data_IF_270393862592
#
_entry.id   IF_270393862592
#
_cell.length_a   1.000
_cell.length_b   1.000
_cell.length_c   1.000
_cell.angle_alpha   90.00
_cell.angle_beta   90.00
_cell.angle_gamma   90.00
#
_symmetry.space_group_name_H-M   'P 1'
#
loop_
_entity.id
_entity.type
_entity.pdbx_description
1 polymer ?
#
# COMPACT_ATOMS: atom_id res chain seq x y z
N UNK A 1 -1.75 -26.04 -21.77
CA UNK A 1 -2.03 -27.48 -20.67
C UNK A 1 -2.95 -27.11 -20.33
N UNK A 2 -4.26 -28.26 -20.55
CA UNK A 2 -5.54 -28.22 -21.20
C UNK A 2 -5.84 -29.15 -20.32
N UNK A 3 -6.79 -29.52 -19.58
CA UNK A 3 -7.53 -30.04 -18.49
C UNK A 3 -9.22 -30.65 -18.68
N UNK A 4 -8.80 -31.40 -19.54
CA UNK A 4 -10.30 -32.22 -20.24
C UNK A 4 -11.06 -32.54 -18.38
N UNK A 5 -12.59 -32.77 -18.51
CA UNK A 5 -13.12 -33.86 -17.27
C UNK A 5 -14.34 -34.28 -18.35
N UNK A 6 -13.61 -35.32 -18.30
CA UNK A 6 -15.00 -36.62 -18.75
C UNK A 6 -16.30 -36.33 -17.63
N UNK A 7 -17.29 -35.89 -18.38
CA UNK A 7 -18.81 -35.97 -18.68
C UNK A 7 -19.33 -37.57 -18.60
N UNK A 8 -18.94 -38.43 -17.85
CA UNK A 8 -19.84 -39.27 -17.68
C UNK A 8 -21.21 -39.92 -17.13
N UNK A 9 -21.87 -40.50 -18.83
CA UNK A 9 -23.20 -40.62 -19.00
C UNK A 9 -23.75 -41.38 -18.26
N UNK A 10 -24.81 -41.43 -17.63
CA UNK A 10 -25.83 -42.46 -16.79
C UNK A 10 -27.19 -42.02 -17.03
N UNK A 11 -27.65 -42.82 -18.05
CA UNK A 11 -29.13 -42.74 -18.32
C UNK A 11 -29.94 -43.47 -17.93
N UNK A 12 -31.00 -42.99 -17.02
CA UNK A 12 -32.13 -44.33 -16.44
C UNK A 12 -33.08 -43.66 -16.35
N UNK A 13 -34.22 -43.71 -17.34
CA UNK A 13 -35.78 -44.37 -17.11
C UNK A 13 -36.80 -43.77 -16.54
N UNK A 14 -37.88 -42.84 -17.02
CA UNK A 14 -39.48 -42.73 -16.40
C UNK A 14 -39.89 -43.65 -15.22
N UNK A 15 -40.32 -42.82 -14.31
CA UNK A 15 -41.44 -43.54 -13.10
C UNK A 15 -42.07 -41.99 -12.67
N UNK A 16 -43.86 -41.74 -12.87
CA UNK A 16 -44.29 -40.83 -12.19
C UNK A 16 -44.83 -41.84 -11.29
N UNK A 17 -44.61 -41.32 -9.75
CA UNK A 17 -45.73 -41.27 -8.55
C UNK A 17 -45.56 -40.39 -8.23
N UNK A 18 -47.11 -39.80 -7.95
CA UNK A 18 -47.67 -39.45 -6.91
C UNK A 18 -47.28 -39.62 -5.21
N UNK A 19 -47.23 -39.08 -3.96
CA UNK A 19 -47.63 -38.99 -2.74
C UNK A 19 -46.68 -38.12 -2.40
N UNK A 20 -47.41 -36.37 -1.69
CA UNK A 20 -47.78 -36.26 -0.42
C UNK A 20 -46.99 -35.83 0.47
N UNK A 21 -46.65 -34.12 0.65
CA UNK A 21 -46.93 -34.09 1.72
C UNK A 21 -46.04 -34.50 3.12
N UNK A 22 -44.80 -33.72 2.99
CA UNK A 22 -44.21 -33.42 4.44
C UNK A 22 -44.02 -31.84 5.06
N UNK A 23 -44.11 -30.87 5.19
CA UNK A 23 -43.82 -29.32 5.50
C UNK A 23 -42.49 -29.67 6.75
N UNK A 24 -41.55 -28.53 6.78
CA UNK A 24 -40.60 -28.25 7.09
C UNK A 24 -39.90 -29.71 7.83
N UNK A 25 -38.20 -29.47 7.08
CA UNK A 25 -37.26 -28.13 7.71
C UNK A 25 -36.49 -27.55 6.24
N UNK A 26 -37.10 -26.47 6.25
CA UNK A 26 -36.19 -25.38 5.46
C UNK A 26 -34.67 -24.83 6.44
N UNK A 27 -33.72 -24.74 6.36
CA UNK A 27 -32.46 -23.95 6.51
C UNK A 27 -31.40 -24.77 7.42
N UNK A 28 -30.46 -25.24 6.57
CA UNK A 28 -28.97 -25.36 6.87
C UNK A 28 -28.32 -25.31 5.76
N UNK A 29 -28.23 -24.84 4.95
CA UNK A 29 -27.27 -23.95 3.97
C UNK A 29 -26.92 -22.32 4.49
N UNK A 30 -25.99 -22.45 5.00
CA UNK A 30 -25.73 -20.42 5.92
C UNK A 30 -24.42 -20.78 6.94
N UNK A 31 -23.53 -21.42 6.94
CA UNK A 31 -22.42 -21.62 8.04
C UNK A 31 -20.85 -21.59 7.23
N UNK A 32 -20.62 -21.65 6.61
CA UNK A 32 -19.28 -21.55 5.99
C UNK A 32 -19.01 -20.21 5.14
N UNK A 33 -18.87 -18.84 6.31
CA UNK A 33 -18.96 -17.32 6.44
C UNK A 33 -17.24 -17.96 5.66
N UNK A 34 -16.54 -17.66 4.55
CA UNK A 34 -14.77 -17.56 4.76
C UNK A 34 -14.67 -16.12 5.63
N UNK A 35 -14.24 -16.41 6.80
CA UNK A 35 -13.92 -15.17 7.43
C UNK A 35 -12.69 -14.08 6.07
N UNK A 36 -12.93 -13.78 5.62
CA UNK A 36 -12.47 -12.16 4.66
C UNK A 36 -11.71 -11.81 6.39
N UNK A 37 -10.80 -11.66 6.38
CA UNK A 37 -9.78 -11.26 7.06
C UNK A 37 -9.49 -9.80 6.19
N UNK A 38 -10.39 -8.48 6.28
CA UNK A 38 -9.26 -7.30 5.64
C UNK A 38 -7.99 -7.03 6.26
N UNK A 39 -7.03 -6.79 5.22
CA UNK A 39 -6.19 -6.29 6.05
C UNK A 39 -6.36 -4.38 6.04
N UNK A 40 -6.42 -4.00 6.89
CA UNK A 40 -6.42 -2.48 6.91
C UNK A 40 -5.43 -1.63 7.37
N UNK A 41 -3.87 -2.42 7.30
CA UNK A 41 -2.94 -1.69 7.27
C UNK A 41 -1.63 -2.41 7.67
N UNK A 42 -0.36 -2.00 6.47
CA UNK A 42 0.57 -2.85 6.53
C UNK A 42 1.70 -2.38 7.14
N UNK A 43 2.45 -2.32 7.85
CA UNK A 43 3.25 -1.27 8.91
C UNK A 43 4.68 -1.84 8.69
N UNK A 44 5.43 -1.32 8.51
CA UNK A 44 7.51 -1.38 8.80
C UNK A 44 8.14 -0.78 9.70
N UNK A 45 8.76 -0.68 10.66
CA UNK A 45 9.57 -0.40 11.24
C UNK A 45 10.97 -0.96 10.86
N UNK A 46 11.85 -0.03 10.41
CA UNK A 46 13.25 -0.17 10.41
C UNK A 46 14.08 0.73 11.50
N UNK A 47 14.75 -0.02 12.47
CA UNK A 47 15.37 0.88 13.41
C UNK A 47 16.23 1.55 12.87
N UNK A 48 17.31 1.28 12.01
CA UNK A 48 18.68 1.67 10.99
C UNK A 48 18.63 1.34 9.21
N UNK A 49 19.14 2.23 8.66
CA UNK A 49 18.82 1.64 7.02
C UNK A 49 19.73 2.58 6.78
N UNK A 50 20.54 2.09 5.64
CA UNK A 50 21.48 2.59 4.88
C UNK A 50 21.06 2.42 3.23
N UNK A 51 20.85 3.91 2.86
CA UNK A 51 19.94 4.10 1.24
C UNK A 51 20.85 5.02 0.31
N UNK A 52 21.41 4.81 -0.23
CA UNK A 52 22.73 5.30 -1.58
C UNK A 52 23.72 5.88 -0.27
N UNK A 53 24.50 5.05 0.59
CA UNK A 53 25.23 5.95 1.50
C UNK A 53 24.61 7.06 2.56
N UNK A 54 23.12 7.36 2.82
CA UNK A 54 23.21 7.98 3.54
C UNK A 54 22.25 7.36 4.57
N UNK A 55 22.95 7.24 5.62
CA UNK A 55 22.06 7.00 7.14
C UNK A 55 20.54 7.13 7.43
N UNK A 56 19.89 6.38 7.46
CA UNK A 56 18.60 7.12 8.27
C UNK A 56 18.25 5.91 9.26
N UNK A 57 17.67 6.83 10.26
CA UNK A 57 17.88 5.89 11.58
C UNK A 57 15.74 6.29 11.75
N UNK A 58 15.28 5.74 12.54
CA UNK A 58 14.08 4.95 12.75
C UNK A 58 12.97 5.36 11.62
N UNK A 59 13.68 4.70 10.24
CA UNK A 59 12.50 4.49 9.22
C UNK A 59 10.88 4.00 9.89
N UNK A 60 10.28 4.26 9.26
CA UNK A 60 8.40 4.14 9.28
C UNK A 60 8.03 4.12 7.70
N UNK A 61 7.43 2.90 7.52
CA UNK A 61 6.38 2.97 6.42
C UNK A 61 4.71 2.47 6.64
N UNK A 62 3.56 3.27 6.30
CA UNK A 62 2.83 2.84 6.66
C UNK A 62 1.98 2.60 5.40
N UNK A 63 1.21 1.60 4.65
CA UNK A 63 -0.16 1.31 3.82
C UNK A 63 -0.73 1.20 4.43
N UNK A 64 -1.76 2.55 4.49
CA UNK A 64 -3.45 2.08 5.19
C UNK A 64 -4.33 1.67 4.02
N UNK A 65 -5.31 0.65 4.22
CA UNK A 65 -6.26 0.64 3.48
C UNK A 65 -7.65 1.19 3.69
N UNK A 66 -8.04 1.94 3.23
CA UNK A 66 -9.16 3.41 3.19
C UNK A 66 -10.25 2.34 3.11
N UNK A 67 -10.38 1.90 1.63
CA UNK A 67 -11.15 1.28 1.33
C UNK A 67 -10.44 0.75 -0.20
N UNK A 68 -11.73 -0.10 -0.62
CA UNK A 68 -11.17 -0.90 -2.05
C UNK A 68 -10.72 -0.24 -2.98
N UNK A 69 -10.98 1.16 -2.74
CA UNK A 69 -10.60 2.57 -3.94
C UNK A 69 -9.61 2.93 -3.39
N UNK A 70 -9.14 3.19 -2.46
CA UNK A 70 -8.57 4.34 -1.59
C UNK A 70 -7.48 3.69 -0.88
N UNK A 71 -5.94 3.97 -0.41
CA UNK A 71 -5.00 3.75 0.31
C UNK A 71 -4.33 4.92 0.43
N UNK A 72 -3.45 4.76 1.67
CA UNK A 72 -2.95 6.09 2.22
C UNK A 72 -1.22 5.25 2.13
N UNK A 73 -0.23 5.72 1.70
CA UNK A 73 1.15 5.51 2.25
C UNK A 73 1.86 6.75 3.28
N UNK A 74 2.65 6.20 3.92
CA UNK A 74 3.22 7.01 5.29
C UNK A 74 4.26 7.06 5.49
N UNK A 75 5.42 7.78 4.67
CA UNK A 75 6.88 7.42 4.87
C UNK A 75 7.28 8.16 6.25
N UNK A 76 7.79 7.76 7.15
CA UNK A 76 8.62 8.75 7.95
C UNK A 76 9.88 8.05 8.28
N UNK A 77 10.76 9.11 8.65
CA UNK A 77 12.11 8.58 9.30
C UNK A 77 12.62 9.81 10.82
N UNK A 78 13.21 9.23 11.50
CA UNK A 78 13.33 10.28 13.42
C UNK A 78 14.85 11.01 12.38
N UNK A 79 15.77 10.94 11.71
CA UNK A 79 16.81 11.40 11.42
C UNK A 79 17.30 10.56 10.26
N UNK A 80 17.74 11.58 9.22
CA UNK A 80 18.67 11.48 7.67
C UNK A 80 19.97 12.51 8.20
N UNK A 81 21.28 11.90 7.87
CA UNK A 81 22.48 12.64 7.97
C UNK A 81 22.96 12.96 6.53
N UNK A 82 22.29 13.90 5.77
CA UNK A 82 22.92 13.81 4.30
C UNK A 82 23.98 14.45 4.24
N UNK A 83 24.92 14.41 3.55
CA UNK A 83 26.54 15.17 3.15
C UNK A 83 26.35 16.61 3.14
N UNK A 84 27.14 17.11 4.20
CA UNK A 84 27.49 18.51 3.96
C UNK A 84 27.48 19.10 2.15
N UNK A 85 26.28 20.73 2.07
CA UNK A 85 25.88 20.90 3.15
C UNK A 85 25.42 20.97 3.67
N UNK A 86 24.44 19.99 3.39
CA UNK A 86 22.72 19.96 4.07
C UNK A 86 22.60 19.30 4.98
N UNK A 87 23.64 18.49 5.65
CA UNK A 87 23.61 18.35 7.42
C UNK A 87 22.09 17.60 8.06
N UNK A 88 21.80 17.65 8.77
CA UNK A 88 20.58 16.59 9.57
C UNK A 88 19.48 17.10 9.16
N UNK A 89 18.57 15.97 9.03
CA UNK A 89 17.20 16.39 8.83
C UNK A 89 16.37 15.66 9.89
N UNK A 90 15.62 15.99 10.58
CA UNK A 90 15.16 15.53 11.23
C UNK A 90 13.52 15.28 11.36
N UNK A 91 12.33 14.46 11.71
CA UNK A 91 11.21 14.58 11.64
C UNK A 91 10.60 14.25 10.13
N UNK A 92 11.23 13.59 9.37
CA UNK A 92 10.83 12.93 7.90
C UNK A 92 9.48 12.68 7.92
N UNK A 93 8.80 13.37 7.40
CA UNK A 93 7.22 12.56 6.65
C UNK A 93 7.06 12.48 5.53
N UNK A 94 7.10 12.07 4.68
CA UNK A 94 6.20 11.98 3.17
C UNK A 94 4.96 11.20 2.86
N UNK A 95 3.65 12.04 3.17
CA UNK A 95 2.17 11.36 2.94
C UNK A 95 1.92 11.28 1.61
N UNK A 96 1.13 10.35 1.27
CA UNK A 96 0.97 9.96 0.00
C UNK A 96 -0.47 9.69 -0.17
N UNK A 97 -1.20 10.48 -0.73
CA UNK A 97 -2.74 9.40 -0.24
C UNK A 97 -3.79 8.98 -1.25
N UNK A 98 -2.95 8.97 -2.40
CA UNK A 98 -3.12 7.91 -3.29
C UNK A 98 -1.81 7.72 -4.21
N UNK A 99 -1.34 6.79 -3.58
CA UNK A 99 0.25 6.05 -4.15
C UNK A 99 -0.52 4.93 -5.03
N UNK A 100 0.64 4.78 -6.15
CA UNK A 100 0.65 3.69 -7.26
C UNK A 100 1.06 2.72 -6.63
N UNK A 101 0.59 1.26 -6.34
CA UNK A 101 1.75 0.08 -6.04
C UNK A 101 1.14 -1.15 -6.89
N UNK A 102 1.57 -0.60 -8.56
CA UNK A 102 1.29 -1.90 -9.34
C UNK A 102 2.47 -2.04 -10.08
N UNK A 103 3.23 -3.19 -10.85
CA UNK A 103 4.33 -3.30 -11.05
C UNK A 103 3.95 -2.95 -12.48
N UNK A 104 4.61 -2.32 -12.85
CA UNK A 104 5.71 -1.70 -13.05
C UNK A 104 6.66 -0.38 -11.72
N UNK A 105 5.31 0.26 -12.11
CA UNK A 105 5.20 1.60 -11.72
C UNK A 105 4.43 1.58 -10.27
N UNK A 106 5.68 2.21 -9.02
CA UNK A 106 5.45 2.49 -7.74
C UNK A 106 5.58 4.18 -7.73
N UNK A 107 4.58 4.49 -7.00
CA UNK A 107 5.19 6.20 -6.92
C UNK A 107 3.91 6.72 -6.15
N UNK A 108 4.27 8.03 -5.77
CA UNK A 108 3.26 9.29 -5.57
C UNK A 108 3.30 10.52 -6.46
N UNK A 109 2.23 10.67 -7.20
CA UNK A 109 1.72 11.98 -7.98
C UNK A 109 1.82 13.16 -7.59
N UNK A 110 1.28 12.92 -5.99
CA UNK A 110 0.66 14.41 -4.93
C UNK A 110 1.27 13.70 -3.75
N UNK A 111 2.43 13.86 -3.52
CA UNK A 111 2.70 13.82 -1.64
C UNK A 111 3.00 14.91 -1.08
N UNK A 112 2.85 15.06 0.07
CA UNK A 112 3.23 16.51 1.03
C UNK A 112 4.72 15.54 2.09
N UNK A 113 5.43 16.18 1.63
CA UNK A 113 6.99 16.03 2.17
C UNK A 113 6.99 17.05 3.06
N UNK A 114 7.47 16.80 4.56
CA UNK A 114 7.62 18.04 6.00
C UNK A 114 8.84 17.18 6.78
N UNK A 115 9.87 18.04 7.29
CA UNK A 115 10.64 17.82 8.02
C UNK A 115 11.30 18.88 8.78
N UNK A 116 12.45 19.07 9.46
CA UNK A 116 12.92 19.67 9.65
C UNK A 116 14.38 19.69 9.67
N UNK A 117 15.28 20.15 8.96
CA UNK A 117 16.82 20.52 8.79
C UNK A 117 17.65 21.12 9.27
N UNK A 118 18.52 21.09 10.25
CA UNK A 118 19.04 22.07 10.71
C UNK A 118 19.38 23.14 10.74
N UNK A 119 19.92 23.25 9.45
CA UNK A 119 20.37 25.04 8.93
C UNK A 119 19.44 24.91 7.98
N UNK A 120 18.73 24.62 7.32
CA UNK A 120 17.58 24.60 6.61
C UNK A 120 15.85 24.88 7.19
N UNK A 121 15.73 24.85 8.60
CA UNK A 121 14.74 25.11 9.22
C UNK A 121 13.82 24.21 9.18
N UNK A 122 12.09 24.84 9.07
CA UNK A 122 11.22 24.02 8.62
C UNK A 122 11.30 23.62 7.12
N UNK A 123 11.38 22.45 6.60
CA UNK A 123 10.69 21.97 5.41
C UNK A 123 9.15 21.12 5.21
N UNK A 124 8.55 21.90 4.51
CA UNK A 124 6.98 21.53 4.40
C UNK A 124 7.32 21.98 2.34
N UNK A 125 7.19 20.66 1.96
CA UNK A 125 6.67 20.57 0.36
C UNK A 125 5.80 19.84 -0.28
N UNK A 126 5.01 19.89 -1.34
CA UNK A 126 4.77 18.93 -2.20
C UNK A 126 6.11 18.31 -3.16
N UNK A 127 5.47 16.46 -2.73
CA UNK A 127 6.90 16.06 -3.17
C UNK A 127 5.98 15.21 -4.06
N UNK A 128 6.89 15.06 -5.40
CA UNK A 128 6.45 13.51 -6.49
C UNK A 128 7.07 12.72 -6.75
N UNK A 129 7.18 11.39 -6.54
CA UNK A 129 7.91 10.09 -6.30
C UNK A 129 7.63 9.36 -7.41
N UNK A 130 8.20 8.76 -7.90
CA UNK A 130 8.19 7.64 -8.86
C UNK A 130 9.01 6.78 -8.99
N UNK A 131 8.79 5.18 -9.02
CA UNK A 131 9.93 4.16 -9.48
C UNK A 131 9.24 3.23 -10.52
N UNK A 132 10.12 3.20 -11.47
CA UNK A 132 9.89 1.58 -12.31
C UNK A 132 10.79 0.78 -12.23
N UNK A 133 10.29 -0.17 -11.81
CA UNK A 133 10.91 -1.28 -11.51
C UNK A 133 11.39 -2.38 -12.40
N UNK A 134 11.17 -1.86 -13.95
CA UNK A 134 11.83 -2.56 -15.13
C UNK A 134 13.42 -1.72 -15.47
N UNK A 135 13.09 -0.80 -15.13
CA UNK A 135 14.00 0.14 -15.54
C UNK A 135 15.16 0.52 -14.25
N UNK A 136 14.88 0.47 -12.80
CA UNK A 136 14.99 0.52 -11.69
C UNK A 136 15.08 2.42 -11.66
N UNK A 137 14.64 2.94 -12.26
CA UNK A 137 14.73 4.68 -12.33
C UNK A 137 14.00 5.11 -11.28
N UNK A 138 14.12 6.02 -10.14
CA UNK A 138 13.39 6.79 -9.23
C UNK A 138 13.83 8.45 -9.90
N UNK A 139 12.54 8.60 -9.66
CA UNK A 139 12.50 10.10 -10.05
C UNK A 139 11.79 10.99 -8.74
N UNK A 140 12.61 12.14 -8.56
CA UNK A 140 11.61 12.45 -7.03
C UNK A 140 11.73 14.18 -7.27
N UNK A 141 10.43 14.93 -7.71
CA UNK A 141 10.21 16.19 -7.94
C UNK A 141 9.70 16.97 -6.76
N UNK A 142 10.07 18.43 -6.33
CA UNK A 142 9.78 18.73 -5.17
C UNK A 142 9.56 20.47 -5.61
N UNK A 143 8.35 21.15 -5.25
CA UNK A 143 7.40 21.77 -5.19
C UNK A 143 7.50 22.92 -4.18
N UNK A 144 7.34 24.18 -3.99
CA UNK A 144 6.28 24.89 -3.54
C UNK A 144 7.58 24.86 -1.74
N UNK A 145 9.06 24.48 -1.55
CA UNK A 145 9.62 24.56 -0.65
C UNK A 145 9.67 25.73 -0.28
N UNK A 146 8.87 25.98 0.75
CA UNK A 146 9.20 27.13 2.21
C UNK A 146 10.12 27.06 3.19
N UNK A 147 11.11 27.48 3.07
CA UNK A 147 12.07 27.62 3.86
C UNK A 147 11.87 28.57 5.02
N UNK A 148 12.14 28.27 6.03
CA UNK A 148 12.33 30.05 7.20
C UNK A 148 13.36 30.25 6.72
N UNK A 149 13.09 31.75 6.50
CA UNK A 149 14.12 32.66 6.06
C UNK A 149 14.20 33.37 4.64
N UNK A 150 13.71 32.53 3.77
CA UNK A 150 13.35 33.10 2.36
C UNK A 150 12.08 33.72 2.40
N UNK A 151 11.95 35.21 2.18
CA UNK A 151 10.64 35.68 1.22
C UNK A 151 11.27 36.19 -0.08
#
# INVERSE_FOLDING_TARGET
MTLDFLIEDSTTRHSSHRRRALPGVLLLVCGVVPTAHSLDAIELEVREIVVAGIPVEGAFVRLDVLSDKQTRLTLSARRVVLPEPAGTVTTLSLVCAAPVIAEPDFGCDAGKLTGRGGLLGVIDMSAKVALNTDTGVTTFHGSGLAVAGTT
#
